data_IF_724299823887
#
_entry.id   IF_724299823887
#
_cell.length_a   1.000
_cell.length_b   1.000
_cell.length_c   1.000
_cell.angle_alpha   90.00
_cell.angle_beta   90.00
_cell.angle_gamma   90.00
#
_symmetry.space_group_name_H-M   'P 1'
#
loop_
_entity.id
_entity.type
_entity.pdbx_description
1 polymer ?
#
# COMPACT_ATOMS: atom_id res chain seq x y z
N UNK A 1 48.97 -11.96 0.70
CA UNK A 1 48.04 -12.55 1.29
C UNK A 1 46.56 -11.57 1.41
N UNK A 2 45.89 -12.47 1.01
CA UNK A 2 44.55 -12.68 0.61
C UNK A 2 43.44 -12.13 2.27
N UNK A 3 43.30 -10.81 1.91
CA UNK A 3 41.93 -10.28 2.60
C UNK A 3 40.56 -10.96 2.45
N UNK A 4 40.08 -11.68 3.13
CA UNK A 4 38.52 -12.60 2.56
C UNK A 4 37.66 -11.45 2.47
N UNK A 5 36.47 -11.46 1.50
CA UNK A 5 35.86 -10.56 1.33
C UNK A 5 34.49 -10.69 2.67
N UNK A 6 33.97 -9.08 2.66
CA UNK A 6 33.13 -8.85 3.53
C UNK A 6 31.91 -9.61 3.16
N UNK A 7 31.21 -9.86 4.33
CA UNK A 7 29.68 -10.18 3.68
C UNK A 7 29.14 -9.37 2.80
N UNK A 8 29.49 -8.29 3.01
CA UNK A 8 29.15 -7.25 2.46
C UNK A 8 29.31 -7.49 0.64
N UNK A 9 30.29 -7.29 0.36
CA UNK A 9 31.03 -8.59 -0.79
C UNK A 9 30.21 -9.32 -1.22
N UNK A 10 29.82 -10.70 -0.72
CA UNK A 10 29.34 -11.16 -1.02
C UNK A 10 27.41 -11.05 -1.25
N UNK A 11 27.07 -10.33 -0.28
CA UNK A 11 25.83 -10.21 -0.83
C UNK A 11 25.73 -9.66 -2.38
N UNK A 12 26.82 -8.39 -2.53
CA UNK A 12 26.72 -7.53 -3.24
C UNK A 12 26.86 -8.64 -4.30
N UNK A 13 28.14 -9.39 -4.79
CA UNK A 13 28.74 -10.47 -5.61
C UNK A 13 27.68 -10.84 -6.33
N UNK A 14 26.83 -11.98 -5.36
CA UNK A 14 26.24 -12.64 -5.68
C UNK A 14 24.63 -11.82 -6.25
N UNK A 15 23.98 -10.35 -6.23
CA UNK A 15 23.48 -9.92 -6.90
C UNK A 15 24.26 -9.50 -8.44
N UNK A 16 25.66 -9.49 -8.35
CA UNK A 16 26.16 -8.99 -9.94
C UNK A 16 26.34 -10.31 -10.93
N UNK A 17 26.55 -11.20 -9.82
CA UNK A 17 26.32 -12.70 -10.72
C UNK A 17 24.72 -12.93 -11.46
N UNK A 18 23.65 -12.96 -10.47
CA UNK A 18 22.88 -13.26 -10.70
C UNK A 18 22.32 -13.06 -12.00
N UNK A 19 22.57 -11.37 -12.39
CA UNK A 19 22.10 -10.42 -13.84
C UNK A 19 22.59 -10.95 -14.94
N UNK A 20 23.18 -12.54 -14.96
CA UNK A 20 23.97 -13.01 -16.52
C UNK A 20 23.50 -14.07 -16.38
N UNK A 21 21.98 -14.82 -15.60
CA UNK A 21 21.33 -15.97 -15.91
C UNK A 21 20.17 -15.44 -15.98
N UNK A 22 19.08 -15.50 -17.04
CA UNK A 22 18.39 -15.62 -17.46
C UNK A 22 16.80 -15.10 -17.12
N UNK A 23 16.06 -14.42 -18.59
CA UNK A 23 15.13 -13.03 -18.53
C UNK A 23 13.70 -13.72 -18.17
N UNK A 24 13.22 -15.10 -17.49
CA UNK A 24 12.13 -15.73 -17.70
C UNK A 24 11.43 -15.56 -16.22
N UNK A 25 11.10 -14.42 -15.89
CA UNK A 25 9.77 -14.74 -14.49
C UNK A 25 9.26 -13.33 -14.17
N UNK A 26 8.61 -12.52 -15.44
CA UNK A 26 8.08 -11.23 -15.24
C UNK A 26 6.80 -11.70 -14.02
N UNK A 27 6.31 -12.47 -13.63
CA UNK A 27 5.16 -12.67 -12.90
C UNK A 27 5.04 -12.70 -11.42
N UNK A 28 6.58 -12.14 -10.66
CA UNK A 28 6.03 -11.91 -9.24
C UNK A 28 6.25 -10.69 -8.92
N UNK A 29 6.48 -9.67 -10.23
CA UNK A 29 6.75 -7.85 -9.59
C UNK A 29 5.82 -7.19 -9.28
N UNK A 30 4.65 -7.76 -8.81
CA UNK A 30 3.60 -7.27 -8.43
C UNK A 30 2.69 -7.42 -7.15
N UNK A 31 3.44 -8.50 -6.28
CA UNK A 31 2.78 -8.90 -4.87
C UNK A 31 3.48 -8.29 -3.40
N UNK A 32 4.98 -7.93 -3.96
CA UNK A 32 5.81 -7.76 -2.72
C UNK A 32 5.81 -6.46 -2.36
N UNK A 33 5.22 -5.43 -2.68
CA UNK A 33 5.93 -3.72 -3.02
C UNK A 33 5.53 -3.10 -1.77
N UNK A 34 5.06 -3.61 -0.84
CA UNK A 34 4.92 -2.66 0.19
C UNK A 34 5.41 -3.10 1.72
N UNK A 35 5.37 -4.46 2.05
CA UNK A 35 5.90 -4.91 3.68
C UNK A 35 7.73 -5.23 3.07
N UNK A 36 7.79 -5.10 1.75
CA UNK A 36 9.70 -5.70 1.51
C UNK A 36 10.40 -4.25 2.04
N UNK A 37 9.49 -2.79 1.65
CA UNK A 37 10.50 -1.42 1.34
C UNK A 37 11.21 -0.81 3.32
N UNK A 38 10.36 -1.49 4.35
CA UNK A 38 10.41 -1.41 5.62
C UNK A 38 11.82 -1.88 6.52
N UNK A 39 12.86 -1.47 6.98
CA UNK A 39 13.87 -1.75 7.57
C UNK A 39 13.53 -2.39 8.54
N UNK A 40 12.71 -1.90 9.75
CA UNK A 40 11.72 -2.16 10.20
C UNK A 40 10.71 -3.16 10.25
N UNK A 41 10.15 -4.52 10.84
CA UNK A 41 8.80 -4.70 10.20
C UNK A 41 7.93 -4.00 10.62
N UNK A 42 6.93 -4.13 10.04
CA UNK A 42 5.66 -2.56 10.12
C UNK A 42 4.48 -3.41 11.06
N UNK A 43 4.90 -3.62 12.12
CA UNK A 43 4.31 -4.08 13.10
C UNK A 43 4.62 -2.84 14.31
N UNK A 44 6.15 -3.03 13.88
CA UNK A 44 6.98 -1.81 15.12
C UNK A 44 6.38 -0.40 15.02
N UNK A 45 5.73 -0.02 13.75
CA UNK A 45 5.55 1.40 13.07
C UNK A 45 6.15 2.29 12.98
N UNK A 46 7.71 1.80 12.89
CA UNK A 46 8.94 2.95 13.30
C UNK A 46 9.22 2.54 11.59
N UNK A 47 8.72 3.79 10.96
CA UNK A 47 9.20 4.50 10.39
C UNK A 47 10.59 5.39 10.25
N UNK A 48 11.55 5.32 9.02
CA UNK A 48 12.39 6.39 8.85
C UNK A 48 12.91 8.11 9.46
N UNK A 49 11.60 8.19 8.62
CA UNK A 49 10.87 9.65 9.07
C UNK A 49 11.95 10.62 8.39
N UNK A 50 12.56 10.17 6.93
CA UNK A 50 13.24 10.96 6.45
C UNK A 50 12.76 11.11 5.19
N UNK A 51 12.42 12.31 4.68
CA UNK A 51 12.61 13.08 3.21
C UNK A 51 13.84 13.26 2.42
N UNK A 52 13.80 13.50 0.96
CA UNK A 52 14.49 13.62 0.45
C UNK A 52 15.43 14.87 0.81
N UNK A 53 14.40 16.23 1.50
CA UNK A 53 15.19 17.01 1.32
C UNK A 53 16.42 17.07 2.61
N UNK A 54 16.15 15.64 3.49
CA UNK A 54 17.57 15.39 4.69
C UNK A 54 18.11 14.96 4.44
N UNK A 55 18.21 14.03 3.13
CA UNK A 55 18.96 13.21 2.54
C UNK A 55 20.15 13.90 1.54
N UNK A 56 19.70 14.83 1.00
CA UNK A 56 20.25 15.71 0.25
C UNK A 56 21.16 16.11 0.87
N UNK A 57 20.99 17.28 2.35
CA UNK A 57 21.44 17.94 3.05
C UNK A 57 22.47 17.05 3.36
N UNK A 58 22.40 15.81 4.14
CA UNK A 58 23.10 14.67 4.47
C UNK A 58 24.14 14.31 2.77
N UNK A 59 23.92 14.41 1.95
CA UNK A 59 24.88 14.22 1.05
C UNK A 59 25.92 15.49 0.59
N UNK A 60 25.04 16.75 0.43
CA UNK A 60 25.70 17.86 0.63
C UNK A 60 27.10 18.20 1.69
N UNK A 61 26.52 17.67 3.01
CA UNK A 61 27.80 17.73 4.04
C UNK A 61 28.72 16.24 4.00
N UNK A 62 28.39 15.35 3.60
CA UNK A 62 29.28 14.15 3.62
C UNK A 62 30.01 13.98 2.70
N UNK A 63 29.69 15.27 1.95
CA UNK A 63 30.77 15.02 0.20
C UNK A 63 31.09 16.15 0.13
N UNK A 64 30.96 17.29 1.26
CA UNK A 64 31.31 18.74 0.70
C UNK A 64 31.26 19.17 -0.17
N UNK A 65 29.67 19.15 -1.06
CA UNK A 65 29.66 19.75 -1.65
C UNK A 65 27.94 20.63 -1.48
N UNK A 66 27.40 21.58 -2.19
CA UNK A 66 26.22 22.66 -1.84
C UNK A 66 25.10 22.06 -2.12
N UNK A 67 24.21 22.18 -1.47
CA UNK A 67 22.69 21.31 -1.52
C UNK A 67 22.42 21.77 -2.75
N UNK A 68 22.38 22.95 -3.34
CA UNK A 68 22.16 23.62 -4.60
C UNK A 68 22.83 22.66 -5.78
N UNK A 69 23.73 22.30 -5.91
CA UNK A 69 24.24 21.06 -6.80
C UNK A 69 23.74 20.33 -6.65
N UNK A 70 23.35 19.76 -5.62
CA UNK A 70 22.78 18.07 -5.36
C UNK A 70 21.35 18.15 -5.80
N UNK A 71 20.92 19.01 -5.90
CA UNK A 71 19.68 19.46 -6.06
C UNK A 71 19.22 19.76 -7.45
N UNK A 72 20.23 19.86 -8.27
CA UNK A 72 20.23 20.21 -9.40
C UNK A 72 20.71 19.10 -10.25
N UNK A 73 21.76 18.00 -9.71
CA UNK A 73 21.67 16.78 -10.13
C UNK A 73 20.79 16.04 -9.82
N UNK A 74 20.19 16.00 -8.76
CA UNK A 74 19.25 15.23 -8.84
C UNK A 74 17.79 15.21 -9.69
N UNK A 75 17.47 16.42 -10.23
CA UNK A 75 16.45 17.00 -10.99
C UNK A 75 17.25 16.34 -12.59
N UNK A 76 18.41 16.48 -12.87
CA UNK A 76 18.67 15.65 -13.87
C UNK A 76 18.97 14.34 -14.37
N UNK A 77 19.26 13.77 -12.74
CA UNK A 77 19.79 12.34 -13.21
C UNK A 77 17.98 11.35 -12.60
N UNK A 78 17.34 12.17 -11.83
CA UNK A 78 15.64 11.47 -11.20
C UNK A 78 16.43 10.36 -10.14
N UNK A 79 17.39 10.20 -9.68
CA UNK A 79 18.23 9.59 -8.46
C UNK A 79 18.84 10.03 -7.94
N UNK A 80 18.98 9.80 -6.43
CA UNK A 80 19.49 10.53 -5.47
C UNK A 80 20.31 9.60 -5.03
N UNK A 81 20.55 8.30 -5.39
CA UNK A 81 21.79 7.09 -4.93
C UNK A 81 22.54 7.40 -5.69
N UNK A 82 22.15 7.49 -7.16
CA UNK A 82 23.20 7.68 -8.44
C UNK A 82 24.03 9.00 -8.12
N UNK A 83 23.56 10.26 -7.36
CA UNK A 83 23.96 11.41 -7.28
C UNK A 83 24.89 11.36 -6.10
N UNK A 84 25.09 10.34 -5.54
CA UNK A 84 25.01 9.83 -3.90
C UNK A 84 26.71 9.18 -4.67
N UNK A 85 26.52 8.33 -5.43
CA UNK A 85 27.53 7.21 -6.20
C UNK A 85 28.70 8.14 -6.96
N UNK A 86 27.84 9.69 -7.69
CA UNK A 86 29.13 10.49 -8.26
C UNK A 86 29.50 10.72 -7.28
N UNK A 87 28.89 10.93 -6.38
CA UNK A 87 29.32 12.45 -5.29
C UNK A 87 30.94 11.90 -4.57
N UNK A 88 30.57 10.35 -4.23
CA UNK A 88 31.74 10.13 -3.25
C UNK A 88 33.14 9.83 -4.20
N UNK A 89 32.97 9.32 -6.02
CA UNK A 89 33.96 8.98 -6.54
C UNK A 89 35.06 10.53 -6.38
N UNK A 90 34.56 11.26 -6.64
CA UNK A 90 35.18 13.19 -6.67
C UNK A 90 35.90 13.43 -5.45
N UNK A 91 36.06 12.73 -4.26
CA UNK A 91 36.93 13.16 -2.98
C UNK A 91 37.78 11.56 -2.32
N UNK A 92 39.21 12.66 -2.46
CA UNK A 92 40.32 11.69 -1.48
C UNK A 92 40.40 11.60 -0.64
N UNK A 93 40.47 10.41 0.36
CA UNK A 93 40.12 10.60 1.77
C UNK A 93 41.92 10.61 2.19
N UNK A 94 42.40 11.56 2.97
CA UNK A 94 43.47 11.01 4.14
C UNK A 94 43.75 9.79 4.93
N UNK A 95 42.54 9.56 5.50
CA UNK A 95 42.57 8.47 6.28
C UNK A 95 40.78 7.54 6.08
N UNK A 96 40.96 6.12 5.64
CA UNK A 96 39.98 5.12 5.21
C UNK A 96 39.32 5.11 6.71
N UNK A 97 38.06 5.19 6.77
CA UNK A 97 37.52 4.68 7.42
C UNK A 97 37.25 3.11 7.64
N UNK A 98 36.66 2.19 8.86
CA UNK A 98 36.61 0.99 8.69
C UNK A 98 35.57 0.64 7.44
N UNK A 99 35.58 -0.24 7.33
CA UNK A 99 34.63 -0.69 6.40
C UNK A 99 33.24 -1.29 6.80
N UNK A 100 31.69 -0.63 5.90
CA UNK A 100 30.99 -0.42 6.86
C UNK A 100 30.45 -2.21 6.77
N UNK A 101 29.34 -2.70 7.57
CA UNK A 101 29.06 -3.89 8.22
C UNK A 101 27.32 -3.88 8.12
N UNK A 102 26.84 -5.19 7.46
CA UNK A 102 25.45 -5.56 7.12
C UNK A 102 24.98 -4.88 8.50
N UNK A 103 25.73 -5.47 10.06
CA UNK A 103 25.06 -5.24 11.30
C UNK A 103 25.19 -3.45 11.60
N UNK A 104 26.48 -3.09 11.23
CA UNK A 104 26.15 -1.68 11.56
C UNK A 104 25.39 -0.55 10.98
N UNK A 105 24.96 -1.03 9.69
CA UNK A 105 24.02 -0.18 8.43
C UNK A 105 23.09 -0.68 9.40
N UNK A 106 22.42 -1.65 9.56
CA UNK A 106 21.09 -2.06 10.40
C UNK A 106 20.78 -1.27 11.60
N UNK A 107 21.86 -1.94 12.56
CA UNK A 107 22.07 -1.25 13.68
C UNK A 107 21.61 1.01 13.65
N UNK A 108 22.29 1.45 12.34
CA UNK A 108 22.31 2.84 12.48
C UNK A 108 21.03 3.31 11.98
N UNK A 109 20.18 2.19 11.09
CA UNK A 109 18.87 2.48 10.53
C UNK A 109 17.95 2.34 11.59
N UNK A 110 18.36 1.65 12.79
CA UNK A 110 17.05 1.33 14.14
C UNK A 110 17.03 2.91 14.76
N UNK A 111 18.56 3.46 15.02
CA UNK A 111 18.91 4.39 15.48
C UNK A 111 18.35 5.42 15.23
N UNK A 112 18.01 5.91 13.62
CA UNK A 112 17.67 6.70 12.56
C UNK A 112 16.18 6.67 13.21
N UNK A 113 15.32 5.03 12.90
CA UNK A 113 13.97 5.42 13.02
C UNK A 113 13.10 5.53 14.69
N UNK A 114 14.33 4.80 15.56
CA UNK A 114 13.90 5.26 16.95
C UNK A 114 13.88 7.04 17.25
N UNK A 115 14.63 7.45 16.65
CA UNK A 115 15.04 9.26 17.29
C UNK A 115 13.61 9.65 16.76
N UNK A 116 13.42 10.82 18.35
CA UNK A 116 12.34 11.47 17.89
C UNK A 116 12.33 12.84 18.64
N UNK A 117 11.31 13.82 18.76
CA UNK A 117 11.85 14.91 19.66
C UNK A 117 12.46 16.34 18.77
N UNK A 118 13.04 16.93 19.39
CA UNK A 118 13.02 18.82 19.08
C UNK A 118 14.19 18.49 18.12
N UNK A 119 15.33 17.75 18.35
CA UNK A 119 16.65 17.80 17.82
C UNK A 119 16.99 15.98 17.07
N UNK A 120 15.54 15.42 16.80
CA UNK A 120 15.53 14.19 16.00
C UNK A 120 16.38 14.29 14.61
N UNK A 121 15.78 15.10 13.91
CA UNK A 121 15.95 15.58 12.43
C UNK A 121 17.60 15.67 12.18
N UNK A 122 18.26 16.80 13.28
CA UNK A 122 19.65 16.54 13.07
C UNK A 122 20.60 15.08 13.35
N UNK A 123 20.22 14.59 14.54
CA UNK A 123 20.78 13.37 15.02
C UNK A 123 20.74 12.46 13.93
N UNK A 124 19.71 12.40 13.29
CA UNK A 124 19.28 11.18 11.90
C UNK A 124 20.06 11.63 10.39
N UNK A 125 20.56 12.99 10.58
CA UNK A 125 21.01 13.40 9.28
C UNK A 125 22.57 13.05 10.05
N UNK A 126 23.09 13.49 10.91
CA UNK A 126 24.46 12.96 11.12
C UNK A 126 24.86 11.42 11.33
N UNK A 127 23.56 10.80 12.06
CA UNK A 127 24.04 8.81 11.19
C UNK A 127 23.82 8.60 10.19
N UNK A 128 22.91 9.57 9.30
CA UNK A 128 23.43 9.15 7.72
C UNK A 128 24.40 9.41 6.90
N UNK A 129 25.27 10.37 7.79
CA UNK A 129 26.34 11.38 6.92
C UNK A 129 27.44 9.89 7.42
N UNK A 130 27.33 10.00 8.88
CA UNK A 130 28.81 8.89 9.19
C UNK A 130 28.61 7.78 7.99
N UNK A 131 26.98 7.66 7.99
CA UNK A 131 27.05 5.97 6.99
C UNK A 131 27.83 6.40 5.64
N UNK A 132 27.43 7.47 5.12
CA UNK A 132 27.95 7.81 3.80
C UNK A 132 29.52 8.11 3.85
N UNK A 133 29.93 8.56 5.08
CA UNK A 133 31.50 8.81 4.87
C UNK A 133 32.26 7.44 5.02
N UNK A 134 32.11 6.82 5.69
CA UNK A 134 32.09 5.58 5.73
C UNK A 134 32.15 4.25 4.09
N UNK A 135 31.19 4.88 4.01
CA UNK A 135 30.65 4.27 2.48
C UNK A 135 31.94 3.87 1.46
N UNK A 136 32.22 2.88 0.39
CA UNK A 136 32.72 3.03 -0.29
C UNK A 136 32.44 2.24 -2.32
N UNK A 137 32.50 2.27 -2.99
CA UNK A 137 32.44 2.40 -4.66
C UNK A 137 30.81 2.59 -4.60
N UNK A 138 29.97 1.56 -4.62
CA UNK A 138 28.78 1.32 -5.04
C UNK A 138 28.22 1.52 -3.48
N UNK A 139 27.99 1.38 -3.12
CA UNK A 139 27.45 1.94 -1.39
C UNK A 139 27.00 2.85 -1.01
N UNK A 140 27.27 4.32 -1.28
CA UNK A 140 26.52 5.03 -1.13
C UNK A 140 25.69 5.19 -1.91
N UNK A 141 25.14 5.03 -3.42
CA UNK A 141 24.06 4.46 -3.81
C UNK A 141 23.12 3.68 -3.03
N UNK A 142 23.50 2.71 -2.60
CA UNK A 142 22.25 1.76 -1.84
C UNK A 142 21.81 2.07 -0.80
N UNK A 143 23.01 3.10 -0.28
CA UNK A 143 22.85 3.60 1.34
C UNK A 143 21.19 4.58 0.91
N UNK A 144 21.63 5.28 0.33
CA UNK A 144 20.67 6.41 -0.32
C UNK A 144 19.47 5.93 -0.81
N UNK A 145 19.33 5.24 -1.64
CA UNK A 145 17.81 4.30 -1.82
C UNK A 145 17.35 3.54 -0.46
N UNK A 146 18.30 2.89 0.07
CA UNK A 146 17.98 2.11 1.27
C UNK A 146 17.16 3.54 2.46
N UNK A 147 17.55 4.65 2.33
CA UNK A 147 17.18 5.45 2.80
C UNK A 147 15.78 6.55 2.32
N UNK A 148 15.43 6.41 1.20
CA UNK A 148 14.82 6.72 0.22
C UNK A 148 13.57 5.61 0.01
N UNK A 149 13.78 4.23 0.82
CA UNK A 149 12.68 3.22 0.77
C UNK A 149 12.37 2.67 -0.49
N UNK A 150 13.32 3.07 -1.36
CA UNK A 150 13.76 2.68 -2.71
C UNK A 150 13.95 1.22 -3.35
N UNK A 151 14.63 0.28 -2.19
CA UNK A 151 15.59 -0.64 -3.04
C UNK A 151 15.23 -2.09 -2.53
N UNK A 152 13.94 -2.09 -2.55
CA UNK A 152 13.33 -3.72 -2.67
C UNK A 152 12.97 -4.07 -4.12
N UNK A 153 12.54 -2.94 -4.93
CA UNK A 153 12.34 -3.55 -6.29
C UNK A 153 13.85 -3.75 -7.32
N UNK A 154 14.30 -3.80 -6.44
CA UNK A 154 15.71 -4.13 -6.99
C UNK A 154 16.43 -5.64 -6.20
N UNK A 155 16.38 -5.27 -5.25
CA UNK A 155 16.56 -6.91 -4.26
C UNK A 155 15.65 -8.09 -4.69
N UNK A 156 14.70 -7.75 -5.04
CA UNK A 156 13.57 -9.17 -5.29
C UNK A 156 13.77 -9.14 -6.62
N UNK A 157 14.97 -8.74 -7.29
CA UNK A 157 15.40 -9.36 -8.91
C UNK A 157 16.14 -10.77 -8.60
N UNK A 158 17.09 -11.13 -7.56
CA UNK A 158 18.06 -12.21 -8.08
C UNK A 158 18.43 -13.01 -6.46
N UNK A 159 17.48 -13.05 -5.33
CA UNK A 159 16.85 -13.95 -4.62
C UNK A 159 17.56 -14.40 -2.90
N UNK A 160 16.88 -14.96 -2.38
CA UNK A 160 16.88 -15.22 -1.13
C UNK A 160 16.63 -17.05 -0.41
N UNK A 161 17.46 -17.59 -0.82
CA UNK A 161 16.77 -18.97 -0.97
C UNK A 161 17.22 -19.73 0.13
N UNK A 162 17.16 -19.60 1.45
CA UNK A 162 17.12 -20.35 2.41
C UNK A 162 15.85 -19.46 3.62
N UNK A 163 15.65 -18.76 3.70
CA UNK A 163 14.80 -18.23 4.49
C UNK A 163 13.64 -18.71 5.16
N UNK A 164 12.89 -19.56 4.65
CA UNK A 164 11.62 -20.39 4.98
C UNK A 164 12.43 -21.48 6.01
N UNK A 165 13.39 -22.05 6.07
CA UNK A 165 14.32 -22.69 7.47
C UNK A 165 14.22 -21.78 8.50
N UNK A 166 14.56 -20.42 8.30
CA UNK A 166 14.72 -19.78 9.68
C UNK A 166 14.15 -18.75 10.13
N UNK A 167 12.66 -18.90 9.16
CA UNK A 167 11.34 -17.44 9.40
C UNK A 167 10.11 -18.52 9.45
N UNK A 168 9.74 -18.95 10.39
CA UNK A 168 8.84 -19.23 10.51
C UNK A 168 7.84 -18.48 11.02
N UNK A 169 6.42 -18.68 11.24
CA UNK A 169 4.91 -18.03 11.86
C UNK A 169 5.26 -17.83 13.25
N UNK A 170 5.13 -16.71 13.49
CA UNK A 170 5.31 -16.45 15.03
C UNK A 170 3.84 -15.53 15.37
N UNK A 171 3.41 -16.24 15.96
CA UNK A 171 2.31 -15.43 16.92
C UNK A 171 2.61 -13.76 17.42
N UNK A 172 1.92 -12.53 16.79
CA UNK A 172 2.08 -11.62 17.09
C UNK A 172 2.74 -10.80 16.18
N UNK A 173 3.50 -11.49 15.31
CA UNK A 173 3.83 -10.70 13.97
C UNK A 173 2.75 -11.35 12.62
N UNK A 174 2.47 -9.79 12.54
CA UNK A 174 1.36 -9.37 11.39
C UNK A 174 1.74 -10.36 9.61
N UNK A 175 0.94 -11.39 9.96
CA UNK A 175 0.83 -12.11 8.33
C UNK A 175 0.58 -10.99 7.19
N UNK A 176 0.82 -10.91 5.85
CA UNK A 176 0.73 -11.03 4.82
C UNK A 176 -0.50 -11.16 4.00
N UNK A 177 -1.63 -10.60 3.59
CA UNK A 177 -3.18 -10.58 3.74
C UNK A 177 -3.14 -11.74 2.32
N UNK A 178 -3.94 -12.83 2.09
CA UNK A 178 -3.58 -13.39 0.77
C UNK A 178 -5.01 -11.91 0.12
N UNK A 179 -4.27 -11.92 -1.41
CA UNK A 179 -4.66 -10.79 -2.50
C UNK A 179 -5.60 -11.65 -3.14
N UNK A 180 -6.81 -10.76 -3.69
CA UNK A 180 -7.66 -11.34 -4.46
C UNK A 180 -7.26 -11.04 -6.47
N UNK A 181 -7.32 -11.85 -7.02
CA UNK A 181 -7.03 -11.35 -8.71
C UNK A 181 -8.53 -10.96 -9.08
N UNK A 182 -8.74 -9.98 -9.56
CA UNK A 182 -10.08 -9.45 -10.25
C UNK A 182 -10.34 -10.50 -11.43
N UNK A 183 -11.68 -10.78 -11.57
CA UNK A 183 -12.63 -11.24 -12.55
C UNK A 183 -13.72 -10.55 -13.16
N UNK A 184 -13.98 -10.62 -14.44
CA UNK A 184 -14.95 -10.27 -15.04
C UNK A 184 -16.15 -11.21 -15.04
N UNK A 185 -16.65 -12.02 -14.28
CA UNK A 185 -17.80 -12.83 -14.10
C UNK A 185 -17.34 -13.96 -14.16
N UNK A 186 -18.60 -15.02 -13.35
CA UNK A 186 -18.86 -16.37 -12.57
C UNK A 186 -18.53 -17.02 -13.53
N UNK A 187 -19.08 -17.36 -14.85
CA UNK A 187 -18.38 -17.66 -16.18
C UNK A 187 -17.26 -18.00 -16.40
N UNK A 188 -16.10 -17.20 -15.68
CA UNK A 188 -14.73 -17.20 -16.36
C UNK A 188 -14.06 -18.15 -15.61
N UNK A 189 -14.23 -17.54 -13.87
CA UNK A 189 -14.11 -18.71 -12.89
C UNK A 189 -14.25 -19.92 -12.98
N UNK A 190 -15.79 -20.14 -13.54
CA UNK A 190 -15.97 -21.97 -13.39
C UNK A 190 -15.18 -22.64 -14.74
N UNK A 191 -15.31 -21.80 -15.84
CA UNK A 191 -14.46 -22.54 -17.32
C UNK A 191 -13.33 -22.50 -16.63
N UNK A 192 -12.42 -21.94 -16.19
CA UNK A 192 -11.15 -21.60 -15.95
C UNK A 192 -10.66 -23.46 -14.78
N UNK A 193 -11.81 -23.27 -13.75
CA UNK A 193 -11.54 -24.77 -13.30
C UNK A 193 -12.63 -25.82 -12.77
N UNK A 194 -13.24 -26.37 -14.17
CA UNK A 194 -14.21 -26.66 -13.69
C UNK A 194 -14.60 -27.90 -12.99
N UNK A 195 -13.46 -28.72 -12.65
CA UNK A 195 -13.89 -29.72 -11.75
C UNK A 195 -13.44 -29.60 -10.33
N UNK A 196 -13.25 -28.07 -10.09
CA UNK A 196 -13.14 -27.32 -8.79
C UNK A 196 -14.30 -27.42 -7.73
N UNK A 197 -14.77 -27.58 -6.57
CA UNK A 197 -15.54 -27.16 -5.87
C UNK A 197 -14.89 -25.79 -5.49
N UNK A 198 -15.99 -24.20 -5.45
CA UNK A 198 -15.57 -23.50 -4.75
C UNK A 198 -15.64 -22.98 -3.78
N UNK A 199 -15.41 -22.37 -2.87
CA UNK A 199 -15.78 -21.39 -1.50
C UNK A 199 -15.55 -19.90 -2.42
N UNK A 200 -17.17 -19.65 -2.07
CA UNK A 200 -17.51 -18.36 -2.74
C UNK A 200 -17.81 -17.73 -0.88
N UNK A 201 -17.36 -16.33 -0.65
CA UNK A 201 -17.48 -15.40 0.68
C UNK A 201 -18.11 -14.22 0.21
N UNK A 202 -18.91 -13.83 0.45
CA UNK A 202 -19.49 -12.39 1.03
C UNK A 202 -18.38 -11.54 0.99
N UNK A 203 -18.15 -10.08 0.38
CA UNK A 203 -16.97 -9.63 0.23
C UNK A 203 -17.64 -8.53 0.69
N UNK A 204 -17.06 -8.27 1.96
CA UNK A 204 -17.66 -7.14 2.74
C UNK A 204 -16.57 -5.92 2.45
N UNK A 205 -17.12 -4.87 1.57
CA UNK A 205 -16.30 -3.48 1.35
C UNK A 205 -16.00 -3.09 2.86
N UNK A 206 -15.07 -3.18 3.50
CA UNK A 206 -14.55 -2.25 4.58
C UNK A 206 -13.26 -2.96 5.20
N UNK A 207 -12.80 -2.18 5.93
CA UNK A 207 -11.10 -1.95 6.76
C UNK A 207 -11.07 -3.69 7.21
N UNK A 208 -10.11 -4.25 6.18
CA UNK A 208 -9.56 -5.80 6.54
C UNK A 208 -8.60 -5.69 8.10
N UNK A 209 -8.85 -6.31 8.75
CA UNK A 209 -8.40 -6.54 9.88
C UNK A 209 -7.95 -7.88 10.65
N UNK A 210 -6.31 -7.69 10.83
CA UNK A 210 -5.66 -8.82 11.66
C UNK A 210 -6.03 -9.38 13.02
N UNK A 211 -6.57 -10.49 13.72
CA UNK A 211 -6.93 -10.20 15.10
C UNK A 211 -6.15 -11.68 15.57
N UNK A 212 -5.02 -11.28 16.60
CA UNK A 212 -4.20 -12.03 16.89
C UNK A 212 -4.10 -12.16 18.50
N UNK A 213 -4.46 -13.58 19.06
CA UNK A 213 -4.80 -13.81 20.08
C UNK A 213 -4.13 -14.52 20.80
N UNK A 214 -3.09 -13.74 21.82
CA UNK A 214 -1.75 -14.76 22.36
C UNK A 214 -1.75 -15.58 23.55
N UNK A 215 -1.17 -16.49 23.84
CA UNK A 215 -1.15 -17.29 25.14
C UNK A 215 -1.02 -16.72 26.24
N UNK A 216 -0.71 -15.32 26.23
CA UNK A 216 -1.00 -14.89 28.07
C UNK A 216 -2.34 -14.21 27.87
N UNK A 217 -3.09 -14.49 27.00
CA UNK A 217 -4.50 -13.39 27.08
C UNK A 217 -4.89 -12.33 26.16
N UNK A 218 -3.44 -11.74 26.08
CA UNK A 218 -3.16 -10.43 25.22
C UNK A 218 -4.12 -10.40 23.77
N UNK A 219 -4.48 -9.38 23.11
CA UNK A 219 -5.05 -9.29 21.72
C UNK A 219 -4.08 -7.92 20.98
N UNK A 220 -3.78 -8.25 20.11
CA UNK A 220 -3.06 -7.35 18.55
C UNK A 220 -3.96 -7.44 17.95
N UNK A 221 -4.50 -6.40 17.22
CA UNK A 221 -4.92 -6.00 16.23
C UNK A 221 -4.13 -4.97 14.69
N UNK A 222 -3.93 -5.60 14.10
CA UNK A 222 -3.37 -4.88 12.61
C UNK A 222 -4.05 -4.82 11.92
N UNK A 223 -3.85 -3.50 11.14
CA UNK A 223 -4.85 -2.89 10.12
C UNK A 223 -4.32 -3.26 8.55
N UNK A 224 -4.81 -3.39 7.43
CA UNK A 224 -3.98 -3.69 6.16
C UNK A 224 -2.96 -3.05 6.01
N UNK A 225 -2.38 -1.80 6.30
CA UNK A 225 -0.95 -1.38 5.87
C UNK A 225 -0.09 -2.06 7.36
N UNK A 226 -0.49 -2.99 8.44
CA UNK A 226 0.24 -3.55 9.05
C UNK A 226 0.41 -2.49 11.07
N UNK A 227 -0.06 -1.50 10.55
CA UNK A 227 0.10 -0.96 11.72
C UNK A 227 -1.01 -1.37 13.22
N UNK A 228 -0.41 -1.38 14.10
CA UNK A 228 -1.11 -1.89 15.23
C UNK A 228 -2.40 -0.97 16.28
N UNK A 229 -3.77 -1.41 15.90
CA UNK A 229 -5.10 -0.15 16.11
C UNK A 229 -5.50 -1.08 17.37
N UNK A 230 -5.00 -1.84 18.12
CA UNK A 230 -5.57 -2.62 19.13
C UNK A 230 -6.27 -1.50 20.24
N UNK A 231 -5.59 -0.50 20.46
CA UNK A 231 -6.32 0.93 21.88
C UNK A 231 -7.60 1.38 21.22
N UNK A 232 -7.63 1.40 19.41
CA UNK A 232 -9.13 2.01 18.68
C UNK A 232 -10.15 0.58 18.90
N UNK A 233 -9.61 -0.59 19.62
CA UNK A 233 -11.23 -1.37 19.00
C UNK A 233 -11.45 -2.35 20.74
N UNK A 234 -11.25 -1.54 21.22
CA UNK A 234 -11.48 -2.49 22.87
C UNK A 234 -12.54 -3.19 22.94
N UNK A 235 -13.68 -2.64 22.16
CA UNK A 235 -14.86 -3.49 21.75
C UNK A 235 -14.71 -4.85 20.97
N UNK A 236 -14.26 -4.82 19.90
CA UNK A 236 -13.60 -6.01 19.49
C UNK A 236 -12.68 -6.69 19.99
N UNK A 237 -11.66 -6.43 21.21
CA UNK A 237 -10.57 -7.23 21.85
C UNK A 237 -11.64 -7.93 23.43
N UNK A 238 -13.01 -7.32 23.69
CA UNK A 238 -14.08 -7.85 24.54
C UNK A 238 -14.61 -8.85 23.85
N UNK A 239 -15.02 -9.02 22.58
CA UNK A 239 -15.99 -9.81 21.88
C UNK A 239 -15.17 -11.23 21.47
N UNK A 240 -14.02 -10.81 20.86
CA UNK A 240 -12.95 -12.01 20.60
C UNK A 240 -12.44 -13.09 21.81
N UNK A 241 -12.11 -12.66 23.04
CA UNK A 241 -12.27 -12.82 24.18
C UNK A 241 -13.48 -13.64 25.23
N UNK A 242 -14.41 -13.27 24.44
CA UNK A 242 -15.62 -13.61 25.24
C UNK A 242 -16.57 -14.71 24.30
N UNK A 243 -15.74 -14.66 22.96
CA UNK A 243 -16.86 -15.76 21.83
C UNK A 243 -15.80 -16.59 21.68
N UNK A 244 -14.37 -16.85 21.99
CA UNK A 244 -13.69 -18.16 21.75
C UNK A 244 -14.10 -19.20 22.53
N UNK A 245 -14.52 -20.43 22.15
CA UNK A 245 -14.88 -21.62 23.10
C UNK A 245 -13.63 -22.08 23.78
N UNK A 246 -14.27 -22.84 25.52
CA UNK A 246 -13.30 -22.91 26.43
C UNK A 246 -11.72 -23.68 26.19
N UNK A 247 -11.55 -24.35 24.63
CA UNK A 247 -10.61 -25.12 24.28
C UNK A 247 -9.38 -24.54 23.40
N UNK A 248 -10.15 -22.93 23.06
CA UNK A 248 -8.96 -22.70 22.15
C UNK A 248 -8.24 -20.99 23.29
N UNK A 249 -6.71 -21.23 23.03
CA UNK A 249 -5.68 -20.65 23.61
C UNK A 249 -5.46 -19.80 22.85
N UNK A 250 -4.92 -19.32 21.99
CA UNK A 250 -4.18 -18.66 20.85
C UNK A 250 -4.71 -18.91 19.46
N UNK A 251 -4.78 -17.83 18.18
CA UNK A 251 -5.02 -17.64 17.37
C UNK A 251 -4.85 -16.62 16.54
N UNK A 252 -4.91 -16.35 15.33
CA UNK A 252 -4.88 -15.44 14.57
C UNK A 252 -6.07 -15.53 13.65
N UNK A 253 -7.06 -14.58 13.69
CA UNK A 253 -8.20 -14.37 12.48
C UNK A 253 -8.02 -13.27 11.10
N UNK A 254 -8.48 -13.85 10.38
CA UNK A 254 -8.25 -12.77 9.08
C UNK A 254 -9.81 -12.38 8.93
N UNK A 255 -10.24 -10.46 9.26
CA UNK A 255 -11.73 -10.21 9.10
C UNK A 255 -11.45 -8.80 8.79
N UNK A 256 -12.88 -8.78 8.38
CA UNK A 256 -13.31 -7.20 7.85
C UNK A 256 -14.52 -6.30 8.66
N UNK A 257 -13.73 -5.15 9.72
CA UNK A 257 -14.65 -5.02 10.61
C UNK A 257 -15.81 -4.15 9.57
N UNK A 258 -16.60 -3.71 10.72
CA UNK A 258 -18.20 -3.40 9.91
C UNK A 258 -18.19 -1.43 10.94
N UNK A 259 -17.80 -0.57 11.66
CA UNK A 259 -18.65 0.37 12.33
C UNK A 259 -20.12 0.13 12.13
N UNK A 260 -20.66 0.05 13.18
CA UNK A 260 -22.50 0.05 13.46
C UNK A 260 -22.42 1.33 13.95
N UNK A 261 -23.76 1.97 13.01
CA UNK A 261 -23.98 3.94 13.85
C UNK A 261 -25.04 3.54 13.94
N UNK A 262 -24.47 3.42 15.76
CA UNK A 262 -26.23 3.11 16.40
C UNK A 262 -25.03 3.79 18.00
N UNK A 263 -24.83 5.35 18.03
CA UNK A 263 -25.63 5.79 19.37
C UNK A 263 -24.86 7.59 19.18
N UNK A 264 -25.89 8.31 19.01
CA UNK A 264 -25.22 9.36 18.75
C UNK A 264 -25.53 10.24 20.11
N UNK A 265 -24.64 9.84 21.49
CA UNK A 265 -24.60 10.89 22.34
C UNK A 265 -23.42 12.09 22.42
N UNK A 266 -23.29 12.46 22.50
CA UNK A 266 -22.48 13.67 22.12
C UNK A 266 -21.38 14.34 22.88
N UNK A 267 -20.88 12.67 23.70
CA UNK A 267 -19.76 13.00 25.23
C UNK A 267 -18.91 11.94 24.94
N UNK A 268 -18.80 11.00 24.41
CA UNK A 268 -18.26 9.73 24.08
C UNK A 268 -18.76 8.79 22.87
N UNK A 269 -18.47 9.27 21.31
CA UNK A 269 -18.62 8.58 20.39
C UNK A 269 -18.08 6.98 20.47
N UNK A 270 -18.71 6.24 20.76
CA UNK A 270 -18.20 4.85 20.66
C UNK A 270 -19.10 4.12 19.86
N UNK A 271 -18.43 4.05 18.45
CA UNK A 271 -18.89 3.42 17.42
C UNK A 271 -18.67 2.00 18.11
N UNK A 272 -19.91 1.54 18.21
CA UNK A 272 -19.44 -0.51 18.06
C UNK A 272 -19.20 -1.30 16.79
N UNK A 273 -18.30 -1.99 17.10
CA UNK A 273 -17.90 -2.55 15.72
C UNK A 273 -17.97 -3.95 15.21
N UNK A 274 -18.88 -4.45 14.83
CA UNK A 274 -19.34 -6.05 14.33
C UNK A 274 -17.34 -6.46 13.12
N UNK A 275 -17.48 -7.44 13.78
CA UNK A 275 -15.97 -8.33 13.13
C UNK A 275 -16.74 -9.71 12.07
N UNK A 276 -16.05 -9.45 11.05
CA UNK A 276 -17.08 -10.42 9.76
C UNK A 276 -15.97 -11.38 9.89
N UNK A 277 -15.39 -12.56 10.41
CA UNK A 277 -14.55 -13.54 10.22
C UNK A 277 -14.71 -14.15 8.72
N UNK A 278 -13.63 -14.41 8.21
CA UNK A 278 -13.60 -15.37 7.18
C UNK A 278 -12.43 -16.05 6.95
N UNK A 279 -11.42 -15.87 7.94
CA UNK A 279 -10.02 -17.25 7.86
C UNK A 279 -9.26 -16.83 9.21
N UNK A 280 -8.97 -18.10 9.35
CA UNK A 280 -8.52 -18.78 10.64
C UNK A 280 -7.15 -18.93 10.13
N UNK A 281 -5.56 -18.41 10.65
CA UNK A 281 -4.56 -17.98 9.76
C UNK A 281 -3.81 -19.43 10.93
N UNK A 282 -3.65 -19.66 12.58
CA UNK A 282 -3.37 -19.95 13.61
C UNK A 282 -4.19 -20.45 14.32
N UNK A 283 -4.06 -21.38 15.37
CA UNK A 283 -4.95 -22.17 16.38
C UNK A 283 -4.04 -23.41 16.94
N UNK A 284 -4.07 -22.51 18.11
CA UNK A 284 -3.51 -23.46 19.40
C UNK A 284 -2.20 -23.67 18.83
N UNK A 285 -1.17 -22.91 18.63
CA UNK A 285 0.43 -23.50 18.10
C UNK A 285 0.43 -24.03 16.93
N UNK A 286 -0.55 -24.20 16.48
CA UNK A 286 -0.89 -24.78 14.70
C UNK A 286 -0.77 -23.47 13.64
N UNK A 287 0.43 -23.08 12.43
CA UNK A 287 0.08 -22.06 11.42
C UNK A 287 -0.71 -22.78 10.09
N UNK A 288 -2.05 -22.57 10.09
CA UNK A 288 -3.06 -22.93 8.81
C UNK A 288 -2.57 -22.10 8.04
N UNK A 289 -1.67 -21.28 7.55
CA UNK A 289 -1.73 -21.20 6.41
C UNK A 289 -1.23 -22.14 4.63
N UNK A 290 -0.67 -23.04 5.50
CA UNK A 290 -0.14 -23.95 4.59
C UNK A 290 -1.29 -25.57 4.42
N UNK A 291 -2.52 -25.44 5.16
CA UNK A 291 -3.67 -26.38 5.07
C UNK A 291 -3.98 -26.01 3.92
N UNK A 292 -5.35 -27.05 3.37
CA UNK A 292 -6.38 -27.04 2.15
C UNK A 292 -7.49 -26.02 2.83
N UNK A 293 -7.88 -24.79 1.89
CA UNK A 293 -8.92 -24.03 2.12
C UNK A 293 -10.13 -24.68 2.93
N UNK A 294 -10.46 -25.70 2.25
CA UNK A 294 -11.94 -26.36 3.23
C UNK A 294 -11.84 -26.56 4.51
N UNK A 295 -10.52 -27.09 5.10
CA UNK A 295 -10.32 -27.22 6.60
C UNK A 295 -10.52 -25.81 6.99
N UNK A 296 -9.68 -25.05 6.55
CA UNK A 296 -9.81 -23.37 7.44
C UNK A 296 -11.23 -23.16 7.65
N UNK A 297 -12.06 -23.39 6.56
CA UNK A 297 -13.73 -22.55 6.64
C UNK A 297 -14.09 -23.48 7.75
N UNK A 298 -13.79 -24.66 8.16
CA UNK A 298 -14.51 -25.40 9.39
C UNK A 298 -14.08 -25.00 10.38
N UNK A 299 -12.56 -24.68 11.25
CA UNK A 299 -12.00 -24.33 12.31
C UNK A 299 -12.62 -23.22 12.85
N UNK A 300 -13.41 -22.26 11.90
CA UNK A 300 -13.93 -20.43 13.05
C UNK A 300 -14.98 -21.28 13.67
N UNK A 301 -15.85 -21.97 13.16
CA UNK A 301 -16.87 -22.60 13.69
C UNK A 301 -16.93 -23.64 14.40
N UNK A 302 -16.19 -24.59 14.84
CA UNK A 302 -15.88 -25.33 15.64
C UNK A 302 -15.05 -24.44 16.88
N UNK A 303 -14.44 -23.17 16.54
CA UNK A 303 -13.29 -22.32 17.62
C UNK A 303 -14.25 -21.68 18.23
N UNK A 304 -15.29 -20.72 17.46
CA UNK A 304 -15.80 -19.76 17.91
C UNK A 304 -17.70 -19.72 18.02
N UNK A 305 -18.55 -19.21 18.90
CA UNK A 305 -19.87 -18.73 18.87
C UNK A 305 -19.98 -17.34 18.05
N UNK A 306 -20.81 -17.81 17.03
CA UNK A 306 -21.29 -15.92 16.59
C UNK A 306 -22.05 -15.59 17.85
N UNK A 307 -21.60 -13.76 17.58
CA UNK A 307 -22.82 -12.93 18.25
C UNK A 307 -23.17 -11.68 17.15
N UNK A 308 -24.34 -11.51 17.03
CA UNK A 308 -24.84 -10.59 15.50
C UNK A 308 -24.19 -9.14 16.20
N UNK A 309 -24.02 -8.46 15.69
CA UNK A 309 -23.19 -7.11 15.31
C UNK A 309 -22.16 -7.29 16.27
N UNK A 310 -22.07 -8.11 16.76
CA UNK A 310 -19.92 -8.26 17.50
C UNK A 310 -18.87 -9.30 16.67
N UNK A 311 -19.65 -10.05 16.26
CA UNK A 311 -18.31 -11.15 15.58
C UNK A 311 -19.30 -12.14 15.17
N UNK A 312 -19.01 -12.46 13.31
CA UNK A 312 -20.08 -13.00 12.78
C UNK A 312 -19.13 -13.50 11.76
N UNK A 313 -19.33 -14.64 11.33
CA UNK A 313 -18.62 -15.58 10.04
C UNK A 313 -19.21 -14.50 8.92
N UNK A 314 -18.32 -14.81 7.97
CA UNK A 314 -18.88 -14.46 6.41
C UNK A 314 -19.38 -15.47 6.05
N UNK A 315 -20.45 -14.76 5.04
CA UNK A 315 -21.55 -15.88 4.73
C UNK A 315 -20.90 -16.99 3.34
N UNK A 316 -20.65 -17.81 3.77
CA UNK A 316 -20.30 -18.71 2.85
C UNK A 316 -20.93 -19.92 1.55
N UNK A 317 -20.45 -19.64 0.88
CA UNK A 317 -21.27 -20.83 -0.29
C UNK A 317 -20.18 -22.07 -1.08
N UNK A 318 -20.27 -23.13 -1.26
CA UNK A 318 -19.58 -24.15 -1.50
C UNK A 318 -20.48 -24.60 -2.37
N UNK A 319 -19.74 -23.99 -4.28
CA UNK A 319 -20.28 -24.57 -5.19
C UNK A 319 -19.61 -24.81 -6.25
N UNK A 320 -19.52 -25.54 -7.72
CA UNK A 320 -18.81 -25.16 -8.84
C UNK A 320 -20.21 -25.10 -9.65
N UNK A 321 -21.56 -24.70 -9.33
CA UNK A 321 -22.75 -24.17 -10.38
C UNK A 321 -22.30 -23.43 -10.41
N UNK A 322 -22.55 -22.81 -11.60
CA UNK A 322 -22.74 -21.74 -12.47
C UNK A 322 -23.83 -20.23 -12.25
N UNK A 323 -25.29 -21.29 -12.00
CA UNK A 323 -26.11 -20.38 -11.37
C UNK A 323 -26.47 -20.33 -9.97
N UNK A 324 -26.20 -21.16 -9.21
CA UNK A 324 -25.92 -21.36 -7.86
C UNK A 324 -24.98 -20.21 -7.31
N UNK A 325 -23.68 -20.00 -8.02
CA UNK A 325 -22.33 -18.69 -7.59
C UNK A 325 -23.33 -17.57 -8.15
N UNK A 326 -23.62 -17.40 -8.91
CA UNK A 326 -24.10 -16.46 -9.90
C UNK A 326 -25.59 -15.83 -8.80
N UNK A 327 -26.59 -16.66 -8.15
CA UNK A 327 -27.58 -16.22 -7.77
C UNK A 327 -27.00 -15.76 -6.66
N UNK A 328 -25.74 -16.45 -5.35
CA UNK A 328 -25.40 -15.73 -4.37
C UNK A 328 -24.21 -14.47 -4.87
N UNK A 329 -24.02 -14.53 -5.54
CA UNK A 329 -23.14 -13.13 -5.69
C UNK A 329 -23.97 -11.75 -6.09
N UNK A 330 -25.62 -12.12 -6.79
CA UNK A 330 -26.55 -11.28 -6.88
C UNK A 330 -27.00 -10.73 -5.26
N UNK A 331 -27.27 -11.90 -4.08
CA UNK A 331 -27.68 -11.91 -3.10
C UNK A 331 -26.22 -10.97 -2.31
N UNK A 332 -25.44 -11.25 -2.40
CA UNK A 332 -24.38 -10.49 -1.90
C UNK A 332 -24.07 -8.51 -2.39
N UNK A 333 -24.44 -8.86 -3.63
CA UNK A 333 -24.78 -7.54 -3.70
C UNK A 333 -25.78 -6.68 -3.57
N UNK A 334 -26.69 -7.37 -3.56
CA UNK A 334 -27.90 -6.52 -2.63
C UNK A 334 -27.86 -6.28 -1.38
N UNK A 335 -27.44 -7.42 -0.87
CA UNK A 335 -27.32 -7.64 1.05
C UNK A 335 -26.05 -5.93 0.98
N UNK A 336 -25.27 -5.89 0.48
CA UNK A 336 -24.68 -4.46 0.37
C UNK A 336 -24.78 -3.23 0.08
N UNK A 337 -26.24 -3.43 -0.83
CA UNK A 337 -26.51 -1.96 -1.28
C UNK A 337 -27.99 -1.71 -0.69
N UNK A 338 -28.68 -2.80 0.16
CA UNK A 338 -29.46 -2.14 1.48
C UNK A 338 -29.03 -1.40 2.94
N UNK A 339 -27.76 -1.38 2.75
CA UNK A 339 -26.55 -0.63 3.47
C UNK A 339 -26.61 0.33 2.77
N UNK A 340 -26.80 0.76 1.44
CA UNK A 340 -26.34 1.87 0.57
C UNK A 340 -27.44 2.40 0.01
N UNK A 341 -28.16 3.22 0.33
CA UNK A 341 -29.42 3.86 -0.76
C UNK A 341 -29.45 3.19 -2.21
N UNK A 342 -30.34 3.06 -2.80
CA UNK A 342 -30.85 2.35 -4.01
C UNK A 342 -29.76 3.13 -5.24
N UNK A 343 -29.43 2.44 -5.93
CA UNK A 343 -28.83 2.96 -7.59
C UNK A 343 -27.35 3.75 -7.46
N UNK A 344 -26.50 2.59 -7.61
CA UNK A 344 -25.54 3.33 -9.22
C UNK A 344 -24.71 2.40 -9.67
N UNK A 345 -25.24 1.47 -10.30
CA UNK A 345 -24.05 0.80 -11.74
C UNK A 345 -24.21 1.20 -13.00
N UNK A 346 -23.87 2.70 -12.75
CA UNK A 346 -23.97 3.97 -13.86
C UNK A 346 -22.90 4.15 -14.02
N UNK A 347 -22.40 4.19 -15.51
CA UNK A 347 -21.34 5.35 -15.99
C UNK A 347 -21.83 6.41 -15.92
N UNK A 348 -20.79 7.43 -15.50
CA UNK A 348 -20.69 9.18 -15.41
C UNK A 348 -20.20 9.96 -17.05
N UNK A 349 -20.68 10.60 -17.58
CA UNK A 349 -20.23 11.75 -18.34
C UNK A 349 -19.58 12.99 -17.62
N UNK A 350 -18.41 13.06 -17.84
CA UNK A 350 -17.01 13.60 -16.99
C UNK A 350 -16.51 14.54 -17.77
N UNK A 351 -16.06 15.79 -17.79
CA UNK A 351 -15.53 16.70 -18.71
C UNK A 351 -13.92 16.85 -17.81
N UNK A 352 -13.03 16.72 -18.42
CA UNK A 352 -11.68 17.21 -18.28
C UNK A 352 -11.38 18.59 -18.14
N UNK A 353 -11.71 19.38 -17.51
CA UNK A 353 -11.19 20.85 -17.27
C UNK A 353 -9.73 21.23 -16.99
N UNK A 354 -9.11 20.75 -16.03
CA UNK A 354 -7.60 20.30 -15.75
C UNK A 354 -6.62 19.05 -15.78
N UNK A 355 -5.31 19.65 -15.63
CA UNK A 355 -4.25 17.92 -15.42
C UNK A 355 -3.48 18.29 -14.72
N UNK A 356 -2.22 17.02 -14.08
CA UNK A 356 -1.40 17.12 -13.63
C UNK A 356 -0.31 16.34 -14.20
N UNK A 357 0.94 17.06 -14.21
CA UNK A 357 2.10 16.24 -15.16
C UNK A 357 2.66 14.98 -14.53
N UNK A 358 2.54 13.95 -15.28
CA UNK A 358 3.01 12.81 -14.81
C UNK A 358 4.51 12.87 -14.63
N UNK A 359 5.40 12.06 -13.41
CA UNK A 359 6.38 11.64 -13.14
C UNK A 359 6.79 10.23 -13.36
N UNK A 360 7.98 10.21 -13.37
CA UNK A 360 8.50 8.49 -13.68
C UNK A 360 8.65 8.24 -15.26
N UNK A 361 8.10 7.41 -15.59
CA UNK A 361 7.31 6.77 -16.63
C UNK A 361 6.60 7.47 -17.46
N UNK A 362 5.87 8.23 -16.83
CA UNK A 362 4.89 9.13 -17.56
C UNK A 362 5.34 10.45 -17.78
N UNK A 363 6.56 10.83 -17.43
CA UNK A 363 6.99 12.07 -17.60
C UNK A 363 7.19 12.83 -19.31
N UNK A 364 6.60 13.58 -19.66
CA UNK A 364 5.94 14.26 -21.08
C UNK A 364 4.69 14.16 -21.56
N UNK A 365 3.93 13.26 -20.56
CA UNK A 365 2.48 13.43 -20.66
C UNK A 365 1.83 14.10 -19.19
N UNK A 366 0.29 14.03 -19.49
CA UNK A 366 -0.46 14.44 -18.02
C UNK A 366 -0.99 12.92 -17.17
N UNK A 367 -0.26 12.99 -15.77
CA UNK A 367 -0.19 11.95 -15.43
C UNK A 367 -1.42 11.62 -14.39
N UNK A 368 -2.78 12.78 -14.56
CA UNK A 368 -3.86 12.50 -14.30
C UNK A 368 -4.18 13.83 -14.34
N UNK A 369 -5.94 14.01 -14.75
CA UNK A 369 -6.57 14.61 -15.04
C UNK A 369 -7.98 15.01 -13.93
N UNK A 370 -8.40 16.63 -13.73
CA UNK A 370 -9.26 16.70 -13.18
C UNK A 370 -10.95 16.81 -13.87
N UNK A 371 -11.70 16.14 -13.60
CA UNK A 371 -13.14 16.00 -14.10
C UNK A 371 -14.35 16.74 -13.72
N UNK A 372 -15.39 17.18 -14.12
CA UNK A 372 -15.85 17.60 -13.56
C UNK A 372 -17.50 17.36 -14.43
N UNK A 373 -18.55 17.60 -13.52
CA UNK A 373 -20.01 17.82 -14.27
C UNK A 373 -20.51 19.05 -14.51
N UNK A 374 -21.11 19.48 -15.70
CA UNK A 374 -21.86 20.66 -15.88
C UNK A 374 -23.27 20.75 -15.10
N UNK A 375 -23.50 21.43 -14.38
CA UNK A 375 -24.78 22.48 -13.34
C UNK A 375 -25.42 23.36 -14.31
N UNK A 376 -26.00 22.81 -15.08
CA UNK A 376 -27.27 23.09 -16.08
C UNK A 376 -27.87 24.69 -15.44
N UNK A 377 -28.09 24.80 -14.30
CA UNK A 377 -28.47 25.44 -13.34
C UNK A 377 -27.60 27.14 -13.18
N UNK A 378 -26.41 26.31 -12.99
CA UNK A 378 -25.79 27.72 -12.36
C UNK A 378 -24.53 28.27 -14.07
N UNK A 379 -24.85 27.12 -14.94
CA UNK A 379 -23.82 26.97 -15.92
C UNK A 379 -22.48 27.33 -16.06
N UNK A 380 -21.92 26.19 -15.08
CA UNK A 380 -21.03 25.83 -13.96
C UNK A 380 -20.51 24.48 -14.61
N UNK A 381 -19.18 24.50 -14.49
CA UNK A 381 -18.42 22.99 -14.46
C UNK A 381 -18.13 22.66 -13.05
N UNK A 382 -18.39 21.94 -12.18
CA UNK A 382 -18.34 21.36 -11.13
C UNK A 382 -17.04 20.23 -10.57
N UNK A 383 -15.93 20.64 -10.32
CA UNK A 383 -15.32 19.19 -10.10
C UNK A 383 -15.71 18.09 -9.01
N UNK A 384 -15.73 16.84 -9.67
CA UNK A 384 -15.94 15.76 -9.17
C UNK A 384 -15.11 14.61 -9.03
N UNK A 385 -13.67 14.53 -9.57
CA UNK A 385 -13.26 13.81 -9.33
C UNK A 385 -11.87 13.52 -9.78
N UNK A 386 -10.60 12.97 -9.13
CA UNK A 386 -9.24 13.27 -9.79
C UNK A 386 -9.33 12.00 -10.60
N UNK A 387 -8.48 11.71 -11.80
CA UNK A 387 -8.45 10.24 -12.39
C UNK A 387 -6.99 10.18 -12.99
N UNK A 388 -6.29 9.30 -12.63
CA UNK A 388 -4.54 9.12 -12.80
C UNK A 388 -4.94 7.44 -13.14
N UNK A 389 -5.82 6.47 -13.18
CA UNK A 389 -5.92 5.74 -13.66
C UNK A 389 -6.89 4.83 -14.53
N UNK A 390 -6.58 3.58 -14.98
CA UNK A 390 -7.34 3.54 -16.23
C UNK A 390 -7.40 3.63 -17.39
N UNK A 391 -6.74 4.21 -17.69
CA UNK A 391 -5.72 4.90 -19.41
C UNK A 391 -4.80 3.43 -19.72
N UNK A 392 -5.13 3.31 -21.13
CA UNK A 392 -3.96 2.53 -21.63
C UNK A 392 -2.73 3.77 -21.98
N UNK A 393 -1.43 3.45 -22.10
CA UNK A 393 -0.38 4.09 -22.33
C UNK A 393 -0.79 5.04 -23.89
N UNK A 394 -1.37 4.41 -24.74
CA UNK A 394 -1.78 4.85 -26.11
C UNK A 394 -2.77 6.12 -25.93
N UNK A 395 -3.61 5.57 -24.89
CA UNK A 395 -4.69 6.77 -24.72
C UNK A 395 -4.62 7.65 -23.64
N UNK A 396 -3.69 7.14 -23.05
CA UNK A 396 -3.20 8.87 -22.48
C UNK A 396 -1.89 9.67 -23.25
N UNK A 397 -1.36 9.42 -23.90
CA UNK A 397 -0.72 9.95 -25.02
C UNK A 397 -1.53 10.87 -25.66
N UNK A 398 -2.61 10.06 -26.44
CA UNK A 398 -3.72 10.86 -27.66
C UNK A 398 -3.96 11.59 -26.99
N UNK A 399 -4.98 11.81 -25.36
CA UNK A 399 -5.72 12.44 -24.45
C UNK A 399 -5.09 13.87 -24.38
N UNK A 400 -4.12 13.35 -24.05
CA UNK A 400 -2.64 14.54 -23.95
C UNK A 400 -1.89 15.45 -24.70
N UNK A 401 -1.97 14.92 -25.97
CA UNK A 401 -1.54 15.67 -27.25
C UNK A 401 -3.49 16.42 -28.05
N UNK A 402 -4.31 15.38 -27.33
CA UNK A 402 -5.62 16.54 -27.66
C UNK A 402 -5.91 17.86 -26.87
N UNK A 403 -5.72 17.12 -25.79
CA UNK A 403 -5.77 18.38 -24.78
C UNK A 403 -5.34 19.57 -24.17
N UNK A 404 -4.24 19.63 -25.13
CA UNK A 404 -2.80 20.22 -25.15
C UNK A 404 -3.28 21.36 -26.35
N UNK A 405 -3.88 20.65 -27.45
CA UNK A 405 -4.23 21.89 -27.87
C UNK A 405 -5.21 23.15 -27.20
N UNK A 406 -5.72 22.57 -26.49
CA UNK A 406 -7.09 23.39 -26.08
C UNK A 406 -6.79 23.91 -23.99
N UNK A 407 -5.34 24.20 -23.71
CA UNK A 407 -4.24 24.57 -22.91
C UNK A 407 -4.67 26.25 -22.57
N UNK A 408 -5.23 26.79 -21.63
CA UNK A 408 -5.68 27.98 -21.14
C UNK A 408 -5.03 28.17 -19.79
N UNK A 409 -4.01 29.77 -19.65
CA UNK A 409 -3.55 29.71 -18.62
C UNK A 409 -4.31 30.12 -17.05
N UNK A 410 -5.41 29.99 -17.47
CA UNK A 410 -6.10 30.50 -15.98
C UNK A 410 -7.39 29.79 -16.01
N UNK A 411 -7.94 29.43 -14.90
CA UNK A 411 -8.90 28.86 -14.86
C UNK A 411 -9.98 29.71 -15.55
N UNK A 412 -11.10 29.48 -15.83
CA UNK A 412 -12.46 30.48 -16.17
C UNK A 412 -12.89 30.34 -14.67
N UNK A 413 -13.85 31.55 -14.72
CA UNK A 413 -15.03 31.67 -14.00
C UNK A 413 -16.16 30.92 -13.59
N UNK A 414 -16.60 29.90 -14.49
CA UNK A 414 -17.66 28.93 -14.25
C UNK A 414 -17.07 27.62 -14.14
N UNK A 415 -15.58 27.70 -13.39
CA UNK A 415 -15.29 26.50 -13.13
C UNK A 415 -15.18 26.46 -11.47
N UNK A 416 -16.17 25.68 -10.79
CA UNK A 416 -16.00 25.53 -9.61
C UNK A 416 -14.94 24.16 -9.06
N UNK A 417 -14.01 24.22 -8.60
CA UNK A 417 -12.88 23.28 -8.07
C UNK A 417 -12.51 23.64 -6.12
N UNK A 418 -12.35 22.62 -5.60
CA UNK A 418 -11.63 22.61 -4.32
C UNK A 418 -10.31 23.43 -4.17
N UNK A 419 -10.33 24.65 -3.44
CA UNK A 419 -9.38 25.48 -2.45
C UNK A 419 -8.00 24.56 -2.48
N UNK A 420 -7.97 23.40 -2.20
CA UNK A 420 -7.48 22.29 -2.40
C UNK A 420 -5.90 22.16 -3.20
N UNK A 421 -6.99 22.06 -4.38
CA UNK A 421 -6.62 21.50 -5.30
C UNK A 421 -5.86 22.58 -6.23
N UNK A 422 -4.58 22.16 -6.59
CA UNK A 422 -3.51 23.02 -7.36
C UNK A 422 -3.38 22.13 -8.72
N UNK A 423 -3.80 22.35 -10.20
CA UNK A 423 -3.80 21.59 -10.97
C UNK A 423 -2.45 22.64 -11.85
N UNK A 424 -1.62 21.61 -12.83
CA UNK A 424 -0.24 22.29 -13.27
C UNK A 424 -1.23 22.82 -14.30
N UNK A 425 -2.07 22.47 -14.66
CA UNK A 425 -2.93 23.14 -16.53
C UNK A 425 -4.39 22.73 -16.53
N UNK A 426 -4.79 23.97 -17.27
CA UNK A 426 -6.25 23.86 -17.36
C UNK A 426 -6.29 23.93 -18.61
N UNK A 427 -7.87 23.46 -18.70
CA UNK A 427 -8.03 23.26 -20.40
C UNK A 427 -9.21 23.98 -20.74
N UNK A 428 -9.89 24.69 -22.13
CA UNK A 428 -10.96 24.68 -22.61
C UNK A 428 -11.85 23.19 -22.55
N UNK A 429 -13.07 23.02 -21.74
CA UNK A 429 -13.59 21.98 -22.16
C UNK A 429 -14.32 21.73 -23.57
N UNK A 430 -13.77 20.44 -23.86
CA UNK A 430 -13.85 19.95 -24.81
C UNK A 430 -14.30 18.91 -25.58
N UNK A 431 -14.12 17.68 -24.83
CA UNK A 431 -13.85 16.23 -24.58
C UNK A 431 -14.76 16.15 -23.54
N UNK A 432 -15.84 14.87 -23.56
CA UNK A 432 -16.15 14.19 -22.62
C UNK A 432 -15.85 12.49 -22.01
N UNK A 433 -15.70 12.12 -21.18
CA UNK A 433 -14.79 10.83 -20.91
C UNK A 433 -16.12 10.47 -19.93
N UNK A 434 -16.46 8.96 -20.22
CA UNK A 434 -16.82 8.26 -19.29
C UNK A 434 -16.42 7.40 -18.48
N UNK A 435 -16.67 7.59 -17.01
CA UNK A 435 -16.05 7.16 -16.10
C UNK A 435 -16.79 6.15 -15.44
N UNK A 436 -16.30 5.04 -15.32
CA UNK A 436 -17.09 4.02 -14.11
C UNK A 436 -16.57 4.07 -12.69
N UNK A 437 -17.39 4.05 -11.94
CA UNK A 437 -17.03 4.39 -10.51
C UNK A 437 -18.03 3.27 -9.52
N UNK A 438 -17.41 3.22 -8.35
CA UNK A 438 -17.78 1.90 -7.54
C UNK A 438 -19.01 2.78 -6.54
N UNK A 439 -18.61 3.86 -6.10
CA UNK A 439 -20.13 4.08 -5.07
C UNK A 439 -19.76 5.59 -5.29
N UNK A 440 -20.69 6.51 -5.03
CA UNK A 440 -20.77 7.70 -4.35
C UNK A 440 -20.20 8.39 -3.03
N UNK A 441 -19.34 9.12 -2.47
CA UNK A 441 -19.26 10.08 -1.61
C UNK A 441 -19.51 10.95 -1.32
N UNK A 442 -19.64 11.48 0.13
CA UNK A 442 -19.61 12.56 -0.06
C UNK A 442 -18.24 13.28 0.47
N UNK A 443 -17.67 14.05 -0.48
CA UNK A 443 -16.36 15.13 -0.11
C UNK A 443 -16.30 16.63 0.56
N UNK A 444 -15.30 16.20 1.35
CA UNK A 444 -15.14 17.54 1.53
C UNK A 444 -14.07 18.67 0.93
N UNK A 445 -13.48 17.92 0.14
CA UNK A 445 -12.91 18.77 -1.10
C UNK A 445 -12.85 18.91 -2.49
N UNK A 446 -14.34 18.67 -2.64
CA UNK A 446 -14.72 18.79 -3.89
C UNK A 446 -16.34 20.00 -4.07
N UNK A 447 -16.78 20.51 -4.44
CA UNK A 447 -17.48 21.69 -4.71
C UNK A 447 -19.01 20.85 -4.92
N UNK A 448 -18.67 19.83 -5.40
CA UNK A 448 -19.90 18.56 -5.75
C UNK A 448 -19.21 17.66 -5.23
N UNK A 449 -20.06 16.54 -3.86
CA UNK A 449 -20.02 15.59 -3.54
C UNK A 449 -19.08 15.07 -4.00
N UNK A 450 -17.82 14.48 -3.59
CA UNK A 450 -16.98 13.79 -4.61
C UNK A 450 -16.50 12.32 -3.69
N UNK A 451 -15.75 11.89 -4.81
CA UNK A 451 -14.77 10.72 -4.50
C UNK A 451 -13.53 10.21 -4.72
N UNK A 452 -13.12 8.98 -3.39
CA UNK A 452 -11.59 8.71 -3.65
C UNK A 452 -11.84 7.67 -5.16
N UNK A 453 -10.58 7.75 -5.48
CA UNK A 453 -9.52 6.97 -6.78
C UNK A 453 -10.89 5.83 -7.18
N UNK A 454 -11.40 6.97 -8.68
CA UNK A 454 -12.07 5.93 -9.71
C UNK A 454 -10.93 5.77 -11.06
N UNK A 455 -11.55 4.71 -11.64
CA UNK A 455 -10.71 3.83 -12.65
C UNK A 455 -11.62 3.98 -14.14
N UNK A 456 -10.85 5.11 -14.70
CA UNK A 456 -11.62 4.97 -16.58
C UNK A 456 -11.60 3.70 -17.12
#
# INVERSE_FOLDING_TARGET
MSSRPSAFDILMSNALSASKKSPSSFSYRKKCGRAADRITAAHEGLELGIGDASIIKALAEAFGRTEALVKNQFKEKGDLGLVAQTSRSSQSMMRKPDPLTVAKVFYAFRLIAKESGKDSQEKKRNCIKSLLVAATDCEPQYLTCLLQDTIFPALLKDGMWDIPKTCCFTLGVRIEPMLTKPTKGVGEIVNKFPDIKFVCDYKYDRERAQVHYMDNDSVEIYSWDAEQNTEEFPDVVAAVARLKKSHVKSFVLDCAWQKTSQNVDVKDIKVDVCTFTFDVLYLNGQPLILEQLNVHKEWPHDSFEEEPRFFQFAVTLKSNDIEEIQKFLDAAVSASCEDYMDNIGDTFDLVPFAAFHGHGKWTGVYGAFLLACYDCNNEEFQSICKIGSGFSEAKLEELSASLHSRVIPKPKPSYVFGETLDPDVWFEPSEVCEVKAADLTISPCSSCNSWGHGSC
#
